data_IF_340536794710
#
_entry.id   IF_340536794710
#
_cell.length_a   1.000
_cell.length_b   1.000
_cell.length_c   1.000
_cell.angle_alpha   90.00
_cell.angle_beta   90.00
_cell.angle_gamma   90.00
#
_symmetry.space_group_name_H-M   'P 1'
#
loop_
_entity.id
_entity.type
_entity.pdbx_description
1 polymer ?
#
# COMPACT_ATOMS: atom_id res chain seq x y z
N UNK A 1 76.76 -12.98 8.45
CA UNK A 1 75.88 -13.73 7.49
C UNK A 1 74.66 -13.90 7.25
N UNK A 2 73.82 -13.41 6.30
CA UNK A 2 72.68 -12.45 6.39
C UNK A 2 71.68 -13.99 6.32
N UNK A 3 70.61 -14.35 7.16
CA UNK A 3 69.60 -14.72 6.86
C UNK A 3 67.96 -14.79 7.14
N UNK A 4 67.32 -14.25 5.72
CA UNK A 4 66.15 -13.02 5.87
C UNK A 4 64.90 -13.78 6.26
N UNK A 5 64.28 -12.78 7.30
CA UNK A 5 62.69 -13.32 7.91
C UNK A 5 61.64 -12.96 6.48
N UNK A 6 61.44 -14.60 6.70
CA UNK A 6 60.19 -14.68 5.97
C UNK A 6 59.19 -13.98 6.47
N UNK A 7 58.48 -12.75 6.10
CA UNK A 7 57.63 -12.55 6.91
C UNK A 7 56.10 -13.40 6.08
N UNK A 8 55.86 -14.29 6.52
CA UNK A 8 54.47 -15.04 6.39
C UNK A 8 52.86 -13.80 6.39
N UNK A 9 52.86 -12.95 5.51
CA UNK A 9 51.56 -12.11 5.31
C UNK A 9 50.28 -13.52 5.15
N UNK A 10 50.02 -14.12 6.45
CA UNK A 10 48.55 -14.60 6.67
C UNK A 10 47.56 -13.79 5.45
N UNK A 11 47.49 -14.44 3.96
CA UNK A 11 46.37 -14.38 3.46
C UNK A 11 45.14 -13.93 4.46
N UNK A 12 44.64 -12.94 5.30
CA UNK A 12 43.14 -12.70 5.67
C UNK A 12 41.80 -13.70 4.85
N UNK A 13 41.25 -14.59 5.04
CA UNK A 13 40.59 -15.66 4.56
C UNK A 13 39.53 -14.47 4.46
N UNK A 14 39.41 -14.80 2.74
CA UNK A 14 38.76 -13.61 2.11
C UNK A 14 36.52 -14.18 2.42
N UNK A 15 35.74 -13.95 3.35
CA UNK A 15 34.70 -13.67 3.64
C UNK A 15 33.97 -13.63 2.30
N UNK A 16 33.36 -14.60 1.68
CA UNK A 16 32.65 -14.77 0.83
C UNK A 16 31.34 -14.15 1.43
N UNK A 17 31.24 -13.10 0.10
CA UNK A 17 29.60 -12.42 0.60
C UNK A 17 28.58 -13.02 -0.74
N UNK A 18 27.91 -13.50 -0.02
CA UNK A 18 26.79 -13.85 -0.92
C UNK A 18 26.51 -12.51 -1.59
N UNK A 19 25.90 -12.86 -2.99
CA UNK A 19 25.29 -11.89 -3.78
C UNK A 19 23.91 -11.33 -3.12
N UNK A 20 23.19 -11.58 -2.34
CA UNK A 20 22.14 -11.04 -1.45
C UNK A 20 22.43 -10.55 -0.68
N UNK A 21 23.81 -10.27 0.28
CA UNK A 21 24.19 -9.60 1.03
C UNK A 21 25.20 -8.21 0.23
N UNK A 22 25.21 -8.05 -0.69
CA UNK A 22 26.09 -7.77 -1.76
C UNK A 22 25.02 -6.26 -1.81
N UNK A 23 25.41 -5.04 -0.97
CA UNK A 23 24.48 -4.16 -1.34
C UNK A 23 25.55 -3.38 -2.68
N UNK A 24 24.91 -3.79 -4.14
CA UNK A 24 25.54 -2.94 -5.23
C UNK A 24 24.30 -1.87 -5.37
N UNK A 25 24.74 -0.41 -4.69
CA UNK A 25 23.86 0.57 -4.99
C UNK A 25 23.42 1.57 -6.37
N UNK A 26 22.31 2.09 -6.62
CA UNK A 26 22.25 2.58 -7.69
C UNK A 26 22.82 3.60 -8.25
N UNK A 27 23.77 4.03 -9.35
CA UNK A 27 23.49 5.67 -9.53
C UNK A 27 22.83 6.02 -9.74
N UNK A 28 22.31 5.13 -10.87
CA UNK A 28 20.82 5.68 -11.51
C UNK A 28 19.43 4.78 -11.81
N UNK A 29 18.40 5.23 -12.29
CA UNK A 29 17.82 3.80 -12.56
C UNK A 29 18.32 2.56 -13.06
N UNK A 30 18.38 1.58 -12.64
CA UNK A 30 18.72 0.80 -14.08
C UNK A 30 20.38 0.56 -14.18
N UNK A 31 21.15 1.37 -13.36
CA UNK A 31 22.33 1.71 -13.44
C UNK A 31 23.07 1.52 -12.27
N UNK A 32 23.64 0.70 -12.06
CA UNK A 32 24.51 -0.10 -10.49
C UNK A 32 25.86 0.44 -10.55
N UNK A 33 26.18 0.81 -9.34
CA UNK A 33 27.65 1.39 -9.08
C UNK A 33 28.65 0.49 -9.47
N UNK A 34 28.76 -0.62 -9.23
CA UNK A 34 29.75 -2.07 -9.48
C UNK A 34 29.60 -2.72 -10.89
N UNK A 35 30.46 -3.03 -11.71
CA UNK A 35 30.31 -3.77 -12.54
C UNK A 35 29.86 -5.41 -12.54
N UNK A 36 29.83 -5.90 -13.31
CA UNK A 36 29.42 -7.53 -13.54
C UNK A 36 30.72 -8.11 -12.98
N UNK A 37 32.01 -7.66 -13.55
CA UNK A 37 33.05 -8.11 -13.08
C UNK A 37 33.57 -7.82 -11.80
N UNK A 38 33.49 -6.59 -11.00
CA UNK A 38 33.43 -6.63 -9.44
C UNK A 38 32.90 -7.03 -8.76
N UNK A 39 31.71 -7.24 -9.17
CA UNK A 39 30.45 -8.32 -8.52
C UNK A 39 30.69 -9.37 -7.98
N UNK A 40 31.45 -10.11 -9.51
CA UNK A 40 31.93 -11.38 -9.48
C UNK A 40 33.39 -11.53 -8.09
N UNK A 41 34.00 -10.94 -8.85
CA UNK A 41 35.42 -10.95 -7.24
C UNK A 41 34.69 -10.56 -5.81
N UNK A 42 33.69 -9.66 -5.82
CA UNK A 42 33.58 -9.81 -4.25
C UNK A 42 32.37 -10.75 -3.75
N UNK A 43 31.70 -11.27 -4.83
CA UNK A 43 30.95 -12.26 -4.50
C UNK A 43 31.87 -13.49 -4.56
N UNK A 44 32.85 -13.89 -4.72
CA UNK A 44 33.49 -15.24 -5.24
C UNK A 44 32.75 -16.20 -5.73
N UNK A 45 31.87 -15.59 -6.63
CA UNK A 45 31.01 -16.82 -7.32
C UNK A 45 31.47 -17.34 -8.82
N UNK A 46 32.96 -16.58 -9.23
CA UNK A 46 33.91 -17.26 -9.74
C UNK A 46 34.25 -18.66 -9.63
N UNK A 47 34.40 -18.61 -7.92
CA UNK A 47 34.78 -20.02 -7.33
C UNK A 47 33.75 -21.20 -7.03
N UNK A 48 32.45 -20.79 -7.79
CA UNK A 48 31.53 -21.22 -7.88
C UNK A 48 30.45 -22.15 -8.39
N UNK A 49 31.43 -21.70 -9.57
CA UNK A 49 31.08 -22.58 -10.91
C UNK A 49 30.49 -24.08 -10.87
N UNK A 50 29.25 -24.74 -10.58
CA UNK A 50 29.36 -25.70 -10.77
C UNK A 50 29.07 -26.09 -12.32
N UNK A 51 29.45 -27.84 -11.69
CA UNK A 51 29.68 -28.39 -13.31
C UNK A 51 28.22 -28.61 -13.29
N UNK A 52 28.08 -28.52 -14.68
CA UNK A 52 26.26 -28.30 -15.65
C UNK A 52 26.02 -30.01 -14.91
N UNK A 53 26.55 -31.07 -15.40
CA UNK A 53 26.05 -32.38 -14.77
C UNK A 53 25.49 -32.86 -12.75
N UNK A 54 26.38 -32.09 -12.26
CA UNK A 54 26.47 -31.65 -10.60
C UNK A 54 24.73 -31.22 -10.25
N UNK A 55 24.56 -29.69 -11.15
CA UNK A 55 23.52 -29.24 -11.04
C UNK A 55 22.21 -29.72 -11.73
N UNK A 56 22.10 -30.85 -12.59
CA UNK A 56 21.56 -31.50 -13.12
C UNK A 56 20.47 -32.59 -12.66
N UNK A 57 21.62 -33.66 -11.47
CA UNK A 57 21.20 -33.83 -10.51
C UNK A 57 20.72 -33.68 -9.14
N UNK A 58 21.10 -32.36 -9.19
CA UNK A 58 20.75 -31.55 -8.08
C UNK A 58 19.14 -31.29 -8.19
N UNK A 59 18.65 -30.94 -9.28
CA UNK A 59 17.49 -30.30 -9.45
C UNK A 59 16.13 -31.11 -8.72
N UNK A 60 15.31 -30.70 -8.44
CA UNK A 60 13.82 -31.24 -7.12
C UNK A 60 13.34 -32.07 -7.68
N UNK A 61 12.97 -33.25 -7.69
CA UNK A 61 11.87 -33.74 -8.70
C UNK A 61 11.10 -33.90 -8.99
N UNK A 62 10.58 -33.97 -10.13
CA UNK A 62 9.07 -33.27 -10.50
C UNK A 62 7.96 -33.51 -9.81
N UNK A 63 7.08 -32.03 -8.94
CA UNK A 63 6.11 -32.35 -8.41
C UNK A 63 5.07 -33.34 -8.68
N UNK A 64 5.01 -34.44 -7.62
CA UNK A 64 3.72 -35.09 -7.81
C UNK A 64 2.63 -34.88 -8.56
N UNK A 65 2.29 -35.72 -9.54
CA UNK A 65 1.00 -34.98 -10.13
C UNK A 65 -0.51 -35.22 -9.02
N UNK A 66 -0.84 -33.84 -9.04
CA UNK A 66 -2.30 -33.92 -8.28
C UNK A 66 -3.41 -35.20 -8.97
N UNK A 67 -3.67 -35.48 -7.79
CA UNK A 67 -4.45 -37.10 -8.36
C UNK A 67 -5.98 -36.54 -8.88
N UNK A 68 -6.17 -36.54 -9.99
CA UNK A 68 -7.45 -36.41 -10.71
C UNK A 68 -8.98 -36.73 -10.21
N UNK A 69 -8.61 -37.88 -9.30
CA UNK A 69 -9.91 -38.25 -8.88
C UNK A 69 -9.82 -38.60 -7.26
N UNK A 70 -10.88 -38.62 -6.43
CA UNK A 70 -11.04 -38.82 -5.17
C UNK A 70 -12.25 -39.85 -5.02
N UNK A 71 -11.87 -40.87 -4.31
CA UNK A 71 -12.62 -41.97 -3.65
C UNK A 71 -13.57 -41.53 -2.34
N UNK A 72 -15.11 -41.28 -2.51
CA UNK A 72 -15.86 -40.62 -2.00
C UNK A 72 -16.69 -42.31 -1.44
N UNK A 73 -17.00 -42.43 0.22
CA UNK A 73 -17.65 -43.44 0.64
C UNK A 73 -18.86 -43.08 0.40
N UNK A 74 -19.55 -44.57 0.30
CA UNK A 74 -21.24 -44.35 -0.42
C UNK A 74 -21.67 -45.13 0.39
N UNK A 75 -23.37 -44.66 0.78
CA UNK A 75 -23.78 -45.16 2.16
C UNK A 75 -24.77 -45.77 1.56
N UNK A 76 -25.15 -47.23 1.95
CA UNK A 76 -26.10 -48.51 1.61
C UNK A 76 -25.23 -49.91 1.56
N UNK A 77 -26.26 -50.60 1.98
CA UNK A 77 -25.11 -52.11 2.01
C UNK A 77 -25.36 -52.73 0.35
N UNK A 78 -26.01 -52.32 -0.40
CA UNK A 78 -26.22 -52.66 -1.49
C UNK A 78 -25.74 -51.87 -2.66
N UNK A 79 -24.94 -50.64 -2.09
CA UNK A 79 -24.55 -49.23 -2.99
C UNK A 79 -22.94 -49.99 -3.18
N UNK A 80 -22.35 -50.70 -2.93
CA UNK A 80 -20.66 -50.98 -3.21
C UNK A 80 -19.55 -50.05 -2.44
N UNK A 81 -20.08 -49.38 -1.29
CA UNK A 81 -19.32 -48.88 -0.25
C UNK A 81 -18.48 -47.53 -0.49
N UNK A 82 -17.67 -47.74 -1.82
CA UNK A 82 -17.10 -46.55 -2.33
C UNK A 82 -17.40 -45.85 -4.27
N UNK A 83 -17.16 -44.87 -4.33
CA UNK A 83 -17.52 -44.49 -5.70
C UNK A 83 -16.01 -43.54 -6.28
N UNK A 84 -15.48 -43.50 -6.91
CA UNK A 84 -13.89 -42.56 -7.85
C UNK A 84 -14.90 -41.61 -8.10
N UNK A 85 -14.39 -40.78 -8.10
CA UNK A 85 -15.31 -38.98 -8.15
C UNK A 85 -13.80 -38.13 -8.73
N UNK A 86 -14.27 -37.63 -10.13
CA UNK A 86 -13.60 -36.40 -10.51
C UNK A 86 -13.54 -35.18 -9.88
N UNK A 87 -12.22 -34.80 -9.01
CA UNK A 87 -12.14 -33.57 -8.16
C UNK A 87 -12.94 -31.95 -9.20
N UNK A 88 -12.56 -32.10 -10.08
CA UNK A 88 -13.75 -31.36 -10.93
C UNK A 88 -14.24 -31.77 -12.17
N UNK A 89 -15.47 -31.62 -12.02
CA UNK A 89 -16.85 -31.99 -13.08
C UNK A 89 -16.30 -31.03 -14.96
N UNK A 90 -16.39 -31.54 -15.61
CA UNK A 90 -16.12 -30.91 -16.81
C UNK A 90 -17.52 -30.05 -17.01
N UNK A 91 -17.49 -28.80 -17.75
CA UNK A 91 -18.75 -28.05 -17.86
C UNK A 91 -20.03 -28.58 -18.77
N UNK A 92 -21.20 -28.42 -18.56
CA UNK A 92 -22.39 -29.14 -19.64
C UNK A 92 -22.44 -28.37 -20.44
N UNK A 93 -22.00 -27.08 -20.81
CA UNK A 93 -21.86 -26.40 -22.34
C UNK A 93 -21.15 -25.49 -22.10
N UNK A 94 -20.83 -25.52 -23.37
CA UNK A 94 -19.53 -24.97 -24.24
C UNK A 94 -20.22 -23.70 -25.13
N UNK A 95 -19.44 -22.85 -25.41
CA UNK A 95 -19.98 -21.53 -26.23
C UNK A 95 -19.77 -21.93 -27.54
N UNK A 96 -19.99 -21.54 -28.52
CA UNK A 96 -19.77 -22.22 -29.82
C UNK A 96 -18.27 -21.56 -30.35
N UNK A 97 -18.35 -19.92 -29.77
CA UNK A 97 -17.14 -19.58 -29.81
C UNK A 97 -15.71 -19.39 -28.73
N UNK A 98 -14.72 -19.42 -28.76
CA UNK A 98 -13.77 -19.18 -27.77
C UNK A 98 -13.37 -17.68 -27.57
N UNK A 99 -13.64 -16.88 -26.27
CA UNK A 99 -12.61 -15.94 -26.22
C UNK A 99 -11.11 -15.64 -26.37
N UNK A 100 -10.28 -15.08 -27.20
CA UNK A 100 -9.06 -15.27 -27.19
C UNK A 100 -8.85 -14.54 -25.52
N UNK A 101 -7.68 -15.52 -25.42
CA UNK A 101 -7.37 -15.07 -23.87
C UNK A 101 -6.19 -13.90 -23.89
N UNK A 102 -6.69 -12.62 -23.31
CA UNK A 102 -5.75 -11.30 -23.32
C UNK A 102 -3.77 -11.50 -22.94
N UNK A 103 -3.28 -10.81 -24.09
CA UNK A 103 -2.04 -11.64 -23.40
C UNK A 103 -1.47 -10.54 -22.12
N UNK A 104 -0.56 -11.74 -21.93
CA UNK A 104 0.15 -10.94 -20.37
C UNK A 104 0.67 -10.03 -20.07
N UNK A 105 0.23 -8.94 -19.72
CA UNK A 105 0.82 -7.66 -18.81
C UNK A 105 1.25 -7.26 -18.37
N UNK A 106 2.60 -7.38 -18.18
CA UNK A 106 3.92 -6.66 -16.89
C UNK A 106 2.89 -5.39 -16.22
N UNK A 107 1.84 -5.02 -15.62
CA UNK A 107 1.44 -4.00 -15.02
C UNK A 107 2.24 -4.27 -13.61
N UNK A 108 3.11 -3.81 -13.33
CA UNK A 108 3.49 -3.73 -11.29
C UNK A 108 2.83 -2.41 -11.32
N UNK A 109 2.54 -2.74 -9.96
CA UNK A 109 1.35 -1.48 -8.91
C UNK A 109 2.54 -0.49 -8.31
N UNK A 110 2.03 0.59 -9.12
CA UNK A 110 2.58 2.14 -9.05
C UNK A 110 2.44 2.79 -7.86
N UNK A 111 2.93 2.23 -6.52
CA UNK A 111 2.68 3.51 -5.63
C UNK A 111 3.37 4.10 -5.22
N UNK A 112 2.31 5.58 -5.64
CA UNK A 112 2.88 6.48 -6.28
C UNK A 112 4.05 7.57 -4.86
N UNK A 113 4.89 7.72 -4.76
CA UNK A 113 4.89 9.15 -3.36
C UNK A 113 4.59 9.90 -3.42
N UNK A 114 4.21 10.83 -2.14
CA UNK A 114 3.37 11.97 -2.29
C UNK A 114 4.48 12.97 -2.48
N UNK A 115 3.98 13.96 -3.16
CA UNK A 115 5.01 15.20 -3.51
C UNK A 115 6.04 15.78 -2.42
N UNK A 116 7.18 16.13 -2.49
CA UNK A 116 8.18 16.62 -1.73
C UNK A 116 7.40 17.86 -0.64
N UNK A 117 6.93 18.68 -1.20
CA UNK A 117 5.94 19.39 -0.21
C UNK A 117 4.74 18.90 0.90
N UNK A 118 4.64 17.72 0.76
CA UNK A 118 3.71 17.16 1.50
C UNK A 118 4.45 16.16 2.85
N UNK A 119 4.99 16.59 3.33
CA UNK A 119 5.90 15.84 4.48
C UNK A 119 4.49 15.95 6.16
N UNK A 120 4.76 15.08 6.31
CA UNK A 120 3.87 14.50 8.10
C UNK A 120 3.78 15.98 8.57
N UNK A 121 2.47 16.49 9.25
CA UNK A 121 2.73 17.64 9.86
C UNK A 121 2.51 18.92 9.36
N UNK A 122 2.42 19.12 7.86
CA UNK A 122 1.84 20.00 6.67
C UNK A 122 0.47 20.08 6.86
N UNK A 123 0.10 21.45 6.77
CA UNK A 123 -1.19 21.84 6.43
C UNK A 123 -1.72 22.01 5.21
N UNK A 124 -3.10 21.40 4.73
CA UNK A 124 -3.29 20.64 3.25
C UNK A 124 -4.72 21.57 2.98
N UNK A 125 -4.46 22.47 2.26
CA UNK A 125 -6.34 22.95 1.64
C UNK A 125 -6.48 22.07 0.89
N UNK A 126 -7.99 21.56 1.20
CA UNK A 126 -8.83 20.75 0.21
C UNK A 126 -9.03 22.03 -0.61
N UNK A 127 -9.72 20.67 -2.03
CA UNK A 127 -9.68 21.40 -3.23
C UNK A 127 -11.36 21.11 -3.49
N UNK A 128 -11.98 19.33 -3.29
CA UNK A 128 -12.45 18.67 -3.64
C UNK A 128 -13.44 17.74 -2.72
N UNK A 129 -14.61 17.94 -2.97
CA UNK A 129 -15.81 17.15 -1.80
C UNK A 129 -16.07 18.24 -1.26
N UNK A 130 -16.85 17.51 -0.06
CA UNK A 130 -17.65 18.39 1.15
C UNK A 130 -17.03 18.85 1.80
N UNK A 131 -15.71 18.55 2.57
CA UNK A 131 -15.08 19.77 2.79
C UNK A 131 -14.00 20.80 1.83
N UNK A 132 -14.38 21.08 1.12
CA UNK A 132 -13.82 22.07 -0.17
C UNK A 132 -13.66 23.31 0.76
N UNK A 133 -12.12 23.77 0.32
CA UNK A 133 -11.73 25.15 1.09
C UNK A 133 -11.03 25.12 2.47
N UNK A 134 -11.62 23.60 2.94
CA UNK A 134 -10.91 23.50 4.73
C UNK A 134 -9.15 23.23 4.91
N UNK A 135 -8.93 23.98 5.71
CA UNK A 135 -7.30 23.32 6.49
C UNK A 135 -7.21 22.41 7.35
N UNK A 136 -6.06 21.57 6.33
CA UNK A 136 -6.58 20.48 7.58
C UNK A 136 -5.20 19.51 7.83
N UNK A 137 -4.92 18.70 8.71
CA UNK A 137 -3.00 18.35 8.82
C UNK A 137 -3.07 17.05 8.43
N UNK A 138 -1.99 17.04 7.40
CA UNK A 138 -1.54 15.65 7.11
C UNK A 138 -0.76 14.70 7.58
N UNK A 139 -1.25 13.60 7.87
CA UNK A 139 -0.31 12.53 8.93
C UNK A 139 0.31 11.24 8.53
N UNK A 140 -0.17 11.14 7.34
CA UNK A 140 0.83 9.62 6.74
C UNK A 140 0.07 9.76 5.38
N UNK A 141 1.00 8.92 4.82
CA UNK A 141 0.58 8.30 3.43
C UNK A 141 0.17 6.42 3.72
N UNK A 142 -1.03 6.55 3.21
CA UNK A 142 -1.71 4.97 3.27
C UNK A 142 -1.08 4.71 2.15
N UNK A 143 -1.47 3.17 2.37
CA UNK A 143 -0.68 1.74 1.30
C UNK A 143 -1.22 2.32 0.24
N UNK A 144 -2.22 2.55 -0.22
CA UNK A 144 -2.98 2.84 -1.29
C UNK A 144 -2.54 3.68 -2.23
N UNK A 145 -1.89 4.74 -1.11
CA UNK A 145 -0.75 6.26 -1.83
C UNK A 145 -1.77 7.26 -1.81
N UNK A 146 -3.45 7.13 -1.53
CA UNK A 146 -3.70 8.57 -1.11
C UNK A 146 -3.11 9.20 0.42
N UNK A 147 -3.64 10.35 1.52
CA UNK A 147 -3.06 10.93 1.89
C UNK A 147 -4.53 10.85 3.40
N UNK A 148 -3.94 10.43 4.35
CA UNK A 148 -4.88 10.37 5.42
C UNK A 148 -4.87 11.68 6.08
N UNK A 149 -5.54 12.14 6.61
CA UNK A 149 -5.37 14.28 6.41
C UNK A 149 -6.75 14.36 8.16
N UNK A 150 -5.99 14.89 8.94
CA UNK A 150 -7.29 15.37 9.68
C UNK A 150 -7.33 16.79 9.93
N UNK A 151 -8.92 17.11 10.12
CA UNK A 151 -8.52 18.31 10.46
C UNK A 151 -9.11 18.60 12.29
N UNK A 152 -8.69 18.83 13.07
CA UNK A 152 -8.75 18.80 14.19
C UNK A 152 -10.83 18.96 14.32
N UNK A 153 -11.81 17.60 14.62
CA UNK A 153 -13.06 18.32 14.32
C UNK A 153 -13.43 18.97 14.99
N UNK A 154 -13.22 19.42 16.31
CA UNK A 154 -13.46 20.81 17.16
C UNK A 154 -13.34 22.11 16.31
N UNK A 155 -12.41 22.20 15.09
CA UNK A 155 -12.32 23.61 14.93
C UNK A 155 -12.87 23.86 12.97
N UNK A 156 -12.68 22.70 12.13
CA UNK A 156 -13.09 22.79 11.04
C UNK A 156 -14.03 21.48 10.57
N UNK A 157 -14.51 20.65 11.31
CA UNK A 157 -15.68 19.60 11.46
C UNK A 157 -15.08 18.10 10.33
N UNK A 158 -13.56 18.26 10.00
CA UNK A 158 -13.18 17.34 9.08
C UNK A 158 -12.91 16.21 9.39
N UNK A 159 -13.23 15.01 9.45
CA UNK A 159 -13.05 13.93 10.50
C UNK A 159 -11.60 13.35 9.42
N UNK A 160 -11.39 12.54 10.57
CA UNK A 160 -10.20 11.45 9.68
C UNK A 160 -10.68 11.09 8.20
N UNK A 161 -9.68 11.53 7.32
CA UNK A 161 -10.60 10.83 5.60
C UNK A 161 -8.84 10.94 5.02
N UNK A 162 -9.82 9.89 4.17
CA UNK A 162 -8.47 9.93 2.73
C UNK A 162 -8.93 10.61 2.22
N UNK A 163 -7.45 11.34 1.17
CA UNK A 163 -7.61 12.52 0.09
C UNK A 163 -6.69 11.98 -1.06
N UNK A 164 -7.19 12.70 -2.40
CA UNK A 164 -6.03 12.34 -3.27
C UNK A 164 -5.22 13.24 -2.85
N UNK A 165 -3.88 13.19 -3.35
CA UNK A 165 -2.73 14.23 -3.39
C UNK A 165 -2.85 15.19 -4.12
N UNK A 166 -3.29 14.96 -5.62
CA UNK A 166 -3.71 15.90 -6.49
C UNK A 166 -4.91 16.94 -6.40
N UNK A 167 -5.92 16.37 -5.40
CA UNK A 167 -7.41 17.51 -4.41
C UNK A 167 -6.66 18.23 -4.14
N UNK A 168 -5.14 18.49 -3.39
CA UNK A 168 -4.97 19.15 -1.86
C UNK A 168 -3.41 20.48 -2.66
N UNK A 169 -3.68 21.61 -1.84
CA UNK A 169 -2.60 22.63 -2.15
C UNK A 169 -1.78 21.97 -0.65
N UNK A 170 -0.63 21.57 -0.82
CA UNK A 170 0.23 21.96 0.59
C UNK A 170 0.57 23.36 0.73
N UNK A 171 0.53 24.00 2.22
CA UNK A 171 0.93 24.83 2.49
C UNK A 171 2.31 25.05 2.96
N UNK A 172 2.98 25.90 3.15
CA UNK A 172 4.02 26.21 3.61
C UNK A 172 4.48 26.08 5.28
N UNK A 173 3.18 26.17 5.66
CA UNK A 173 2.99 25.97 7.20
C UNK A 173 3.09 24.96 7.69
N UNK A 174 3.66 24.45 8.94
CA UNK A 174 4.04 23.06 9.42
C UNK A 174 3.81 22.80 10.63
N UNK A 175 3.13 21.77 11.19
CA UNK A 175 3.30 21.34 12.49
C UNK A 175 3.82 19.91 13.03
N UNK A 176 4.91 20.48 13.90
CA UNK A 176 5.54 18.83 14.40
C UNK A 176 4.63 18.13 15.26
N UNK A 177 4.49 16.65 14.35
CA UNK A 177 3.73 15.85 14.47
C UNK A 177 4.64 14.43 15.00
N UNK A 178 5.76 14.91 15.12
CA UNK A 178 6.66 14.00 16.09
C UNK A 178 6.40 12.98 17.28
N UNK A 179 5.58 13.96 17.80
CA UNK A 179 5.26 12.75 19.33
C UNK A 179 3.38 12.27 18.94
N UNK A 180 3.12 12.52 17.94
CA UNK A 180 1.80 12.04 17.47
C UNK A 180 2.16 10.02 17.04
N UNK A 181 1.03 9.42 18.20
CA UNK A 181 1.13 7.86 17.81
C UNK A 181 -0.13 7.82 17.04
N UNK A 182 0.31 7.22 15.84
CA UNK A 182 -0.65 6.99 14.69
C UNK A 182 -1.12 5.46 14.97
N UNK A 183 -2.42 4.65 15.16
CA UNK A 183 -2.56 3.14 15.66
C UNK A 183 -2.99 2.53 14.03
N UNK A 184 -2.08 1.35 14.35
CA UNK A 184 -2.20 0.15 13.01
C UNK A 184 -3.66 0.54 12.36
N UNK A 185 -4.50 0.34 13.15
CA UNK A 185 -5.90 0.18 12.48
C UNK A 185 -6.60 1.18 11.74
N UNK A 186 -5.41 2.36 11.82
CA UNK A 186 -5.41 3.29 10.36
C UNK A 186 -4.69 3.20 9.10
N UNK A 187 -5.70 2.06 8.54
CA UNK A 187 -5.12 1.14 7.58
C UNK A 187 -6.45 2.09 6.06
N UNK A 188 -6.28 1.35 4.99
CA UNK A 188 -7.03 1.37 3.89
C UNK A 188 -8.70 1.14 4.01
N UNK A 189 -8.48 -0.24 4.17
CA UNK A 189 -9.79 -0.78 4.60
C UNK A 189 -11.00 -0.12 5.55
N UNK A 190 -10.06 0.85 6.72
CA UNK A 190 -11.29 1.02 7.89
C UNK A 190 -11.72 2.22 6.70
N UNK A 191 -11.30 3.12 5.98
CA UNK A 191 -12.43 3.91 5.04
C UNK A 191 -12.60 3.78 3.80
N UNK A 192 -13.16 2.52 3.91
CA UNK A 192 -14.00 1.81 2.60
C UNK A 192 -15.43 2.31 3.01
N UNK A 193 -15.99 2.39 2.41
CA UNK A 193 -17.70 2.56 2.09
C UNK A 193 -17.93 0.78 2.17
N UNK A 194 -18.87 1.01 3.10
CA UNK A 194 -20.23 -0.59 2.81
C UNK A 194 -20.39 -0.70 1.77
N UNK A 195 -20.89 -1.36 0.83
CA UNK A 195 -21.39 -1.70 -0.30
C UNK A 195 -22.93 -2.30 -0.05
N UNK A 196 -24.01 -1.55 -0.17
CA UNK A 196 -25.34 -2.43 0.44
C UNK A 196 -25.64 -3.42 -0.70
N UNK A 197 -25.83 -4.33 -0.35
CA UNK A 197 -25.72 -5.43 -1.08
C UNK A 197 -27.67 -4.98 -2.16
N UNK A 198 -27.64 -5.12 -3.49
CA UNK A 198 -28.81 -5.02 -4.00
C UNK A 198 -30.02 -5.97 -3.55
N UNK A 199 -31.26 -5.32 -3.06
CA UNK A 199 -32.09 -6.00 -3.32
C UNK A 199 -32.68 -6.83 -4.32
N UNK A 200 -32.77 -8.49 -4.18
CA UNK A 200 -33.39 -9.36 -5.08
C UNK A 200 -34.58 -9.05 -6.26
N UNK A 201 -35.50 -8.22 -5.49
CA UNK A 201 -36.17 -7.66 -6.53
C UNK A 201 -35.79 -6.80 -7.91
N UNK A 202 -34.51 -5.67 -7.63
CA UNK A 202 -34.08 -5.10 -8.37
C UNK A 202 -33.31 -5.88 -9.39
N UNK A 203 -33.15 -7.61 -9.39
CA UNK A 203 -32.40 -7.71 -10.26
C UNK A 203 -33.52 -9.05 -11.18
N UNK A 204 -34.70 -9.00 -10.72
CA UNK A 204 -35.91 -9.76 -11.51
C UNK A 204 -36.83 -8.56 -12.13
N UNK A 205 -36.89 -9.05 -13.61
CA UNK A 205 -37.54 -7.79 -14.68
C UNK A 205 -39.19 -7.44 -13.71
N UNK A 206 -38.96 -6.17 -13.63
CA UNK A 206 -40.11 -5.61 -13.21
C UNK A 206 -40.46 -4.78 -11.55
N UNK A 207 -39.20 -4.93 -10.77
CA UNK A 207 -39.21 -4.53 -9.58
C UNK A 207 -39.31 -2.71 -9.66
N UNK A 208 -39.64 -2.25 -8.55
CA UNK A 208 -40.01 -0.64 -8.86
C UNK A 208 -38.80 -0.04 -8.41
N UNK A 209 -38.18 0.87 -9.32
CA UNK A 209 -36.91 1.37 -9.21
C UNK A 209 -36.76 2.35 -8.45
N UNK A 210 -37.70 2.65 -7.53
CA UNK A 210 -37.57 3.69 -6.53
C UNK A 210 -37.89 3.49 -4.88
N UNK A 211 -37.91 1.62 -4.59
CA UNK A 211 -37.80 1.78 -3.50
C UNK A 211 -36.40 1.33 -3.01
N UNK A 212 -35.74 1.85 -3.44
CA UNK A 212 -34.07 2.10 -2.87
C UNK A 212 -33.74 3.13 -1.74
N UNK A 213 -34.63 2.10 -0.44
CA UNK A 213 -34.26 3.13 0.92
C UNK A 213 -32.36 3.62 1.05
N UNK A 214 -32.30 5.34 0.63
CA UNK A 214 -31.10 5.61 0.97
C UNK A 214 -30.87 5.39 2.19
N UNK A 215 -29.59 4.43 2.66
CA UNK A 215 -29.33 4.33 4.46
C UNK A 215 -28.09 5.62 4.37
N UNK A 216 -28.29 7.08 4.81
CA UNK A 216 -27.25 7.49 5.16
C UNK A 216 -26.35 7.05 6.42
N UNK A 217 -25.22 7.45 5.80
CA UNK A 217 -24.05 6.89 6.41
C UNK A 217 -24.12 7.16 8.24
N UNK A 218 -23.99 6.52 8.88
CA UNK A 218 -23.72 6.67 10.04
C UNK A 218 -22.15 6.33 10.25
N UNK A 219 -21.28 7.12 11.64
CA UNK A 219 -20.43 6.95 11.67
C UNK A 219 -20.54 6.10 12.92
N UNK A 220 -19.78 4.65 12.85
CA UNK A 220 -19.33 3.96 13.90
C UNK A 220 -19.11 4.17 14.97
N UNK A 221 -19.14 4.38 16.05
CA UNK A 221 -18.48 4.62 17.89
C UNK A 221 -17.45 4.04 17.72
N UNK A 222 -16.49 3.20 17.33
CA UNK A 222 -15.21 3.25 17.20
C UNK A 222 -14.72 4.13 16.18
N UNK A 223 -14.89 4.43 15.13
CA UNK A 223 -14.90 5.63 14.51
C UNK A 223 -14.54 7.30 15.42
N UNK A 224 -15.84 7.11 16.29
CA UNK A 224 -15.85 8.52 16.77
C UNK A 224 -14.78 8.65 17.94
N UNK A 225 -14.14 7.32 19.00
CA UNK A 225 -13.07 6.95 19.67
C UNK A 225 -12.04 7.12 18.71
N UNK A 226 -11.73 6.51 17.43
CA UNK A 226 -10.41 6.77 17.16
C UNK A 226 -10.02 8.59 16.74
N UNK A 227 -11.13 9.40 16.17
CA UNK A 227 -10.97 10.37 15.95
C UNK A 227 -10.55 11.30 17.01
N UNK A 228 -11.43 10.91 18.19
CA UNK A 228 -11.19 11.79 19.97
C UNK A 228 -9.98 11.89 20.25
N UNK A 229 -9.14 9.99 19.80
CA UNK A 229 -7.83 9.78 20.38
C UNK A 229 -6.59 10.65 19.76
N UNK A 230 -6.52 10.75 18.18
CA UNK A 230 -5.80 11.70 17.49
C UNK A 230 -5.73 12.77 17.60
N UNK A 231 -7.59 13.09 17.51
CA UNK A 231 -7.18 15.19 17.51
C UNK A 231 -6.73 15.73 19.23
N UNK A 232 -7.32 14.73 20.18
CA UNK A 232 -6.34 15.21 21.52
C UNK A 232 -4.70 15.69 21.68
N UNK A 233 -4.00 14.41 20.55
CA UNK A 233 -2.79 14.57 20.37
C UNK A 233 -2.58 15.72 19.64
N UNK A 234 -3.11 15.83 18.52
CA UNK A 234 -2.69 17.05 18.04
C UNK A 234 -3.13 17.89 18.28
N UNK A 235 -4.52 18.79 18.88
CA UNK A 235 -4.54 19.70 19.69
C UNK A 235 -3.73 19.99 21.08
N UNK A 236 -2.73 19.14 21.26
CA UNK A 236 -1.65 19.01 22.46
C UNK A 236 -0.79 19.95 21.14
N UNK A 237 -0.33 19.25 20.22
CA UNK A 237 0.78 19.28 18.98
C UNK A 237 0.66 21.18 18.91
N UNK A 238 -0.79 21.36 18.34
CA UNK A 238 -0.94 22.73 18.07
C UNK A 238 -0.97 23.52 19.45
N UNK A 239 -0.92 23.07 20.44
CA UNK A 239 -0.73 24.58 21.46
C UNK A 239 0.37 24.83 22.03
N UNK A 240 1.13 23.41 21.55
CA UNK A 240 2.19 23.84 22.10
C UNK A 240 3.62 25.30 21.12
N UNK A 241 2.70 25.11 19.57
CA UNK A 241 3.50 26.09 18.97
C UNK A 241 3.16 27.58 18.83
N UNK A 242 4.75 28.14 19.27
CA UNK A 242 4.31 29.70 19.55
C UNK A 242 3.51 30.32 19.16
N UNK A 243 2.52 30.26 17.35
CA UNK A 243 1.62 30.82 17.40
C UNK A 243 -0.12 29.87 17.23
N UNK A 244 -0.22 29.18 18.30
CA UNK A 244 -0.85 28.57 18.48
C UNK A 244 -2.45 29.22 18.41
N UNK A 245 -2.26 30.18 18.84
CA UNK A 245 -3.92 30.93 18.86
C UNK A 245 -4.25 31.38 17.46
N UNK A 246 -3.53 31.96 16.49
CA UNK A 246 -3.12 32.26 15.39
C UNK A 246 -3.41 31.10 14.11
N UNK A 247 -2.84 30.06 14.35
CA UNK A 247 -3.06 28.62 13.83
C UNK A 247 -4.49 28.04 14.06
N UNK A 248 -5.25 28.17 15.52
CA UNK A 248 -6.27 27.78 15.28
C UNK A 248 -7.50 27.91 14.55
N UNK A 249 -6.96 29.57 14.67
CA UNK A 249 -8.13 30.29 13.65
C UNK A 249 -7.71 30.18 12.19
N UNK A 250 -6.79 29.62 11.96
CA UNK A 250 -6.26 29.61 10.42
C UNK A 250 -7.12 28.07 10.27
N UNK A 251 -7.01 27.00 11.09
CA UNK A 251 -7.50 25.65 10.53
C UNK A 251 -8.69 26.02 10.59
N UNK A 252 -9.38 26.96 11.38
CA UNK A 252 -11.01 26.93 11.47
C UNK A 252 -11.31 27.81 10.19
N UNK A 253 -11.45 28.52 9.52
CA UNK A 253 -11.32 29.58 8.50
C UNK A 253 -11.29 29.01 7.00
N UNK A 254 -12.29 28.72 6.37
CA UNK A 254 -12.14 28.24 5.16
C UNK A 254 -11.69 29.02 3.64
N UNK A 255 -10.15 28.13 3.46
CA UNK A 255 -9.51 29.44 2.33
C UNK A 255 -10.79 29.09 0.97
N UNK A 256 -10.84 30.57 0.37
CA UNK A 256 -11.80 31.08 -0.67
C UNK A 256 -10.59 32.27 -1.38
N UNK A 257 -11.06 32.18 -2.75
CA UNK A 257 -9.91 33.07 -3.75
C UNK A 257 -11.23 34.67 -3.23
N UNK A 258 -10.47 35.77 -2.83
CA UNK A 258 -11.43 37.02 -3.01
C UNK A 258 -11.08 37.77 -4.52
N UNK A 259 -11.78 38.92 -4.34
CA UNK A 259 -11.53 39.56 -6.03
C UNK A 259 -9.96 39.52 -6.04
N UNK A 260 -9.62 40.14 -7.23
CA UNK A 260 -8.05 40.30 -7.55
C UNK A 260 -6.84 39.45 -6.89
N UNK A 261 -7.51 38.41 -5.88
CA UNK A 261 -6.26 37.26 -5.67
C UNK A 261 -6.58 36.14 -6.85
N UNK A 262 -5.22 36.11 -7.38
CA UNK A 262 -4.58 35.36 -8.58
C UNK A 262 -3.72 34.38 -7.96
N UNK A 263 -4.28 32.76 -7.99
CA UNK A 263 -3.43 32.10 -7.62
C UNK A 263 -2.18 31.24 -8.18
N UNK A 264 -1.43 31.74 -9.48
CA UNK A 264 0.01 31.76 -9.47
C UNK A 264 0.89 32.86 -8.94
N UNK A 265 0.03 34.11 -8.32
CA UNK A 265 1.01 35.25 -7.63
C UNK A 265 0.88 34.70 -6.52
N UNK A 266 -0.06 33.99 -5.71
CA UNK A 266 0.21 33.39 -4.43
C UNK A 266 1.27 32.41 -3.66
N UNK A 267 1.55 32.74 -2.69
CA UNK A 267 2.39 31.75 -2.27
C UNK A 267 1.64 30.73 -0.93
N UNK A 268 1.77 29.73 -1.12
CA UNK A 268 1.26 28.67 -0.91
C UNK A 268 1.82 28.02 0.96
#
# INVERSE_FOLDING_TARGET
>A
MAGATKNSTAKAAIKVVKHKDLKNPLIARGIRKFSNAKVMKLTGSWKFVKDPIAVAAAAPPPKKPERKTIVKKVGGDKNGKERVILVKKPRKFYSTEDSLKPAKRSRKRVYRQARGSITPGTILILLAGRHRGRRVVFLKQLESGLLLVTGPYKYNSCPLRRIHQNFVIATSTKLDISSVKLSDQLKDQLFVKPKTPRSPGNTAKGGDLFEQKKADYTPSDERKKLQMDVDKQILAALSKHPEAEILKEYLKRPFALNSRMFPHALRF
#
